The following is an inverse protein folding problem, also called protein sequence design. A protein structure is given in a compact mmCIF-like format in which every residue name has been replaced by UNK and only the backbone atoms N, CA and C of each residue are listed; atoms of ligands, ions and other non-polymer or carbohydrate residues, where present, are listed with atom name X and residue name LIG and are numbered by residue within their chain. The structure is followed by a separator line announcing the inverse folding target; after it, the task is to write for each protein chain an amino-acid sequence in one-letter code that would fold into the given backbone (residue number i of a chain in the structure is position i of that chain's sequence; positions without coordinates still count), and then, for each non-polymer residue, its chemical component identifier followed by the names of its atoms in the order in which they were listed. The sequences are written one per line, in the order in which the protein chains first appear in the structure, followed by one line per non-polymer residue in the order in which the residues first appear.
data_IF_678214386143
#
_entry.id   IF_678214386143
#
_cell.length_a   1.000
_cell.length_b   1.000
_cell.length_c   1.000
_cell.angle_alpha   90.00
_cell.angle_beta   90.00
_cell.angle_gamma   90.00
#
_symmetry.space_group_name_H-M   'P 1'
#
loop_
_entity.id
_entity.type
_entity.pdbx_description
1 polymer ?
2 non-polymer ?
3 non-polymer ?
4 water ?
#
# COMPACT_ATOMS: atom_id res chain seq x y z
N UNK A 6 -10.72 32.54 10.67
CA UNK A 6 -11.95 32.71 9.84
C UNK A 6 -12.15 31.41 9.02
N UNK A 7 -11.39 31.26 7.96
CA UNK A 7 -11.33 30.02 7.17
C UNK A 7 -10.80 28.89 8.07
N UNK A 8 -11.45 27.71 8.05
CA UNK A 8 -11.10 26.59 8.91
C UNK A 8 -9.98 25.73 8.32
N UNK A 9 -8.73 26.20 8.45
CA UNK A 9 -7.58 25.51 7.91
C UNK A 9 -6.86 24.75 9.03
N UNK A 10 -6.82 23.43 8.93
CA UNK A 10 -6.32 22.56 9.97
C UNK A 10 -4.79 22.69 10.06
N UNK A 11 -4.15 22.84 8.90
CA UNK A 11 -2.66 22.96 8.81
C UNK A 11 -2.21 22.92 7.32
N UNK A 12 -0.92 23.11 7.06
CA UNK A 12 -0.36 22.95 5.74
C UNK A 12 -0.02 21.45 5.57
N UNK A 13 -0.08 20.95 4.37
CA UNK A 13 0.21 19.57 4.16
C UNK A 13 1.13 19.39 2.95
N UNK A 14 2.02 18.38 3.01
CA UNK A 14 3.13 18.19 2.06
C UNK A 14 2.98 16.93 1.24
N UNK A 15 3.35 17.02 -0.02
CA UNK A 15 3.39 15.89 -0.91
C UNK A 15 4.83 15.50 -1.19
N UNK A 16 5.01 14.49 -2.06
CA UNK A 16 6.34 13.96 -2.31
C UNK A 16 7.26 15.01 -2.86
N UNK A 17 6.74 15.83 -3.78
CA UNK A 17 7.60 16.86 -4.42
C UNK A 17 7.97 18.04 -3.54
N UNK A 18 7.38 18.17 -2.36
CA UNK A 18 7.70 19.21 -1.41
C UNK A 18 8.96 18.96 -0.54
N UNK A 19 9.46 17.71 -0.54
CA UNK A 19 10.54 17.28 0.35
C UNK A 19 11.61 16.47 -0.36
N UNK A 20 12.78 16.53 0.22
CA UNK A 20 13.89 15.64 -0.11
C UNK A 20 14.44 15.06 1.15
N UNK A 21 15.01 13.89 1.03
CA UNK A 21 15.76 13.25 2.13
C UNK A 21 17.17 13.80 2.28
N UNK A 22 17.63 13.92 3.50
CA UNK A 22 18.97 14.47 3.80
C UNK A 22 20.02 13.35 3.90
N UNK A 23 21.12 13.51 3.17
CA UNK A 23 22.19 12.52 3.29
C UNK A 23 22.81 12.55 4.68
N UNK A 24 23.30 11.41 5.13
CA UNK A 24 23.81 11.31 6.50
C UNK A 24 25.04 10.39 6.55
N UNK A 25 25.75 10.46 7.64
CA UNK A 25 26.84 9.50 7.85
C UNK A 25 26.35 8.09 7.63
N UNK A 26 27.10 7.32 6.87
CA UNK A 26 26.67 5.99 6.50
C UNK A 26 27.74 4.93 6.49
N UNK A 27 27.41 3.79 7.08
CA UNK A 27 28.22 2.58 6.89
C UNK A 27 27.48 1.58 6.02
N UNK A 28 26.37 2.00 5.42
CA UNK A 28 25.54 1.16 4.58
C UNK A 28 25.92 1.30 3.13
N UNK A 29 26.18 0.20 2.47
CA UNK A 29 26.30 0.20 1.04
C UNK A 29 24.98 -0.29 0.45
N UNK A 30 24.66 0.15 -0.76
CA UNK A 30 23.36 -0.26 -1.31
C UNK A 30 23.16 -1.77 -1.34
N UNK A 31 24.22 -2.52 -1.65
CA UNK A 31 24.06 -3.97 -1.72
C UNK A 31 23.93 -4.63 -0.34
N UNK A 32 24.25 -3.90 0.72
CA UNK A 32 24.10 -4.42 2.08
C UNK A 32 22.79 -3.99 2.78
N UNK A 33 22.07 -3.06 2.19
CA UNK A 33 20.82 -2.63 2.77
C UNK A 33 19.83 -3.79 2.91
N UNK A 34 19.10 -3.78 4.02
CA UNK A 34 18.15 -4.84 4.37
C UNK A 34 16.76 -4.29 4.06
N UNK A 35 16.11 -4.87 3.05
CA UNK A 35 14.79 -4.36 2.60
C UNK A 35 13.58 -5.01 3.30
N UNK A 36 13.82 -5.89 4.26
CA UNK A 36 12.73 -6.56 4.94
C UNK A 36 11.85 -5.57 5.72
N UNK A 37 10.57 -5.85 5.76
CA UNK A 37 9.66 -4.98 6.44
C UNK A 37 8.43 -5.80 6.81
N UNK A 38 7.41 -5.10 7.29
CA UNK A 38 6.15 -5.72 7.73
C UNK A 38 5.03 -5.18 6.91
N UNK A 39 4.12 -6.06 6.50
CA UNK A 39 2.88 -5.70 5.87
C UNK A 39 1.81 -5.45 6.90
N UNK A 40 1.71 -6.39 7.82
CA UNK A 40 0.78 -6.28 8.90
C UNK A 40 1.49 -6.63 10.13
N UNK A 41 0.74 -6.48 11.19
CA UNK A 41 1.25 -6.85 12.49
C UNK A 41 2.01 -8.18 12.45
N UNK A 42 1.42 -9.20 11.81
CA UNK A 42 2.00 -10.56 11.76
C UNK A 42 2.53 -11.11 10.43
N UNK A 43 2.63 -10.29 9.38
CA UNK A 43 3.09 -10.76 8.10
C UNK A 43 4.30 -9.91 7.71
N UNK A 44 5.43 -10.59 7.53
CA UNK A 44 6.67 -9.97 7.06
C UNK A 44 6.74 -9.97 5.54
N UNK A 45 7.47 -9.00 4.96
CA UNK A 45 7.74 -9.00 3.53
C UNK A 45 9.27 -8.87 3.37
N UNK A 46 9.75 -9.41 2.26
CA UNK A 46 11.15 -9.26 1.92
C UNK A 46 11.51 -7.93 1.24
N UNK A 47 10.53 -7.33 0.56
CA UNK A 47 10.66 -5.98 0.01
C UNK A 47 9.39 -5.19 0.35
N UNK A 48 9.51 -3.86 0.45
CA UNK A 48 8.35 -3.06 0.86
C UNK A 48 7.37 -2.68 -0.27
N UNK A 49 6.95 -3.63 -1.08
CA UNK A 49 6.04 -3.33 -2.21
C UNK A 49 4.85 -4.31 -2.20
N UNK A 50 3.65 -3.78 -2.41
CA UNK A 50 2.43 -4.56 -2.61
C UNK A 50 1.68 -3.99 -3.78
N UNK A 51 0.89 -4.81 -4.47
CA UNK A 51 0.17 -4.31 -5.62
C UNK A 51 -1.27 -3.89 -5.27
N UNK A 52 -1.77 -2.89 -5.97
CA UNK A 52 -3.14 -2.42 -5.83
C UNK A 52 -4.19 -3.48 -6.21
N UNK A 53 -5.35 -3.41 -5.54
CA UNK A 53 -6.42 -4.38 -5.77
C UNK A 53 -7.31 -3.88 -6.94
N UNK A 54 -6.69 -3.74 -8.10
CA UNK A 54 -7.33 -3.07 -9.27
C UNK A 54 -7.48 -4.09 -10.41
N UNK A 55 -8.61 -4.01 -11.12
CA UNK A 55 -8.90 -5.02 -12.16
C UNK A 55 -8.01 -4.90 -13.40
N UNK A 56 -7.15 -3.90 -13.44
CA UNK A 56 -6.10 -3.83 -14.45
C UNK A 56 -4.70 -4.00 -13.87
N UNK A 57 -4.60 -4.40 -12.60
CA UNK A 57 -3.27 -4.54 -11.98
C UNK A 57 -3.02 -5.93 -11.40
N UNK A 58 -3.93 -6.45 -10.59
CA UNK A 58 -3.57 -7.66 -9.82
C UNK A 58 -4.56 -8.83 -10.00
N UNK A 59 -4.10 -9.86 -10.69
CA UNK A 59 -4.76 -11.16 -10.66
C UNK A 59 -3.65 -12.13 -10.31
N UNK A 60 -3.89 -13.43 -10.50
CA UNK A 60 -3.01 -14.44 -9.91
C UNK A 60 -1.59 -14.37 -10.45
N UNK A 61 -1.47 -14.07 -11.73
CA UNK A 61 -0.20 -14.11 -12.38
C UNK A 61 0.74 -13.04 -11.80
N UNK A 62 0.19 -11.85 -11.67
CA UNK A 62 1.00 -10.76 -11.08
C UNK A 62 1.30 -11.00 -9.59
N UNK A 63 0.29 -11.49 -8.87
CA UNK A 63 0.44 -11.84 -7.45
C UNK A 63 1.54 -12.86 -7.22
N UNK A 64 1.65 -13.87 -8.11
CA UNK A 64 2.72 -14.85 -8.02
C UNK A 64 4.11 -14.24 -8.24
N UNK A 65 4.21 -13.45 -9.30
CA UNK A 65 5.47 -12.83 -9.69
C UNK A 65 5.99 -11.92 -8.55
N UNK A 66 5.06 -11.15 -7.99
CA UNK A 66 5.44 -10.19 -6.95
C UNK A 66 5.87 -10.91 -5.65
N UNK A 67 5.13 -11.94 -5.24
CA UNK A 67 5.51 -12.74 -4.06
C UNK A 67 6.90 -13.42 -4.21
N UNK A 68 7.22 -13.90 -5.42
CA UNK A 68 8.54 -14.46 -5.70
C UNK A 68 9.66 -13.44 -5.54
N UNK A 69 9.34 -12.17 -5.77
CA UNK A 69 10.30 -11.08 -5.57
C UNK A 69 10.30 -10.52 -4.11
N UNK A 70 9.39 -11.02 -3.25
CA UNK A 70 9.42 -10.71 -1.82
C UNK A 70 8.25 -9.78 -1.38
N UNK A 71 7.37 -9.44 -2.32
CA UNK A 71 6.21 -8.63 -2.07
C UNK A 71 4.94 -9.43 -1.86
N UNK A 72 3.80 -8.77 -1.91
CA UNK A 72 2.53 -9.49 -1.87
C UNK A 72 1.52 -8.79 -2.77
N UNK A 73 0.73 -9.57 -3.49
CA UNK A 73 -0.33 -9.02 -4.32
C UNK A 73 -1.71 -9.10 -3.74
N UNK A 74 -2.60 -8.15 -4.09
CA UNK A 74 -3.98 -8.18 -3.63
C UNK A 74 -4.96 -8.45 -4.77
N UNK A 75 -5.44 -9.70 -4.84
CA UNK A 75 -6.36 -10.07 -5.89
C UNK A 75 -7.60 -9.20 -5.81
N UNK A 76 -7.94 -8.58 -6.94
CA UNK A 76 -9.04 -7.63 -6.96
C UNK A 76 -10.37 -8.35 -6.90
N UNK A 77 -11.42 -7.61 -6.58
CA UNK A 77 -12.68 -8.21 -6.29
C UNK A 77 -13.60 -8.34 -7.51
N UNK A 78 -13.29 -7.65 -8.62
CA UNK A 78 -14.16 -7.63 -9.82
C UNK A 78 -14.10 -8.96 -10.58
N UNK A 79 -14.56 -10.01 -9.90
CA UNK A 79 -14.59 -11.34 -10.42
C UNK A 79 -15.50 -12.07 -9.45
N UNK A 80 -16.00 -13.23 -9.82
CA UNK A 80 -16.81 -13.99 -8.89
C UNK A 80 -15.93 -14.58 -7.79
N UNK A 81 -16.61 -15.12 -6.80
CA UNK A 81 -16.00 -15.69 -5.66
C UNK A 81 -15.21 -16.92 -6.06
N UNK A 82 -15.78 -17.76 -6.95
CA UNK A 82 -15.10 -19.00 -7.37
C UNK A 82 -13.76 -18.61 -7.94
N UNK A 83 -13.84 -17.61 -8.83
CA UNK A 83 -12.74 -17.04 -9.59
C UNK A 83 -11.71 -16.46 -8.54
N UNK A 84 -12.18 -15.68 -7.61
CA UNK A 84 -11.29 -15.00 -6.62
C UNK A 84 -10.68 -15.99 -5.62
N UNK A 85 -11.49 -16.96 -5.14
CA UNK A 85 -10.93 -18.06 -4.34
C UNK A 85 -9.92 -18.90 -5.11
N UNK A 86 -10.21 -19.23 -6.37
CA UNK A 86 -9.29 -20.06 -7.15
C UNK A 86 -7.98 -19.38 -7.43
N UNK A 87 -8.03 -18.07 -7.67
CA UNK A 87 -6.84 -17.23 -7.84
C UNK A 87 -6.04 -17.24 -6.55
N UNK A 88 -6.71 -17.06 -5.41
CA UNK A 88 -6.01 -17.24 -4.11
C UNK A 88 -5.27 -18.58 -4.05
N UNK A 89 -5.99 -19.68 -4.31
CA UNK A 89 -5.42 -21.04 -4.22
C UNK A 89 -4.21 -21.24 -5.15
N UNK A 90 -4.36 -20.73 -6.39
CA UNK A 90 -3.28 -20.74 -7.38
C UNK A 90 -1.97 -20.18 -6.87
N UNK A 91 -2.05 -19.03 -6.19
CA UNK A 91 -0.87 -18.44 -5.64
C UNK A 91 -0.33 -19.30 -4.50
N UNK A 92 -1.21 -19.80 -3.66
CA UNK A 92 -0.79 -20.54 -2.46
C UNK A 92 -0.05 -21.86 -2.86
N UNK A 93 -0.37 -22.43 -4.00
CA UNK A 93 0.25 -23.71 -4.38
C UNK A 93 1.54 -23.59 -5.19
N UNK A 94 1.87 -22.36 -5.60
CA UNK A 94 3.08 -22.10 -6.36
C UNK A 94 4.28 -21.95 -5.44
N UNK A 95 4.26 -22.65 -4.31
CA UNK A 95 5.47 -22.82 -3.51
C UNK A 95 5.55 -21.93 -2.29
N UNK A 96 4.53 -22.01 -1.44
CA UNK A 96 4.58 -21.36 -0.15
C UNK A 96 4.53 -19.84 -0.29
N UNK A 97 3.89 -19.36 -1.34
CA UNK A 97 3.70 -17.91 -1.56
C UNK A 97 2.54 -17.40 -0.73
N UNK A 98 2.68 -16.16 -0.24
CA UNK A 98 1.61 -15.45 0.44
C UNK A 98 0.79 -14.69 -0.60
N UNK A 99 -0.46 -14.44 -0.27
CA UNK A 99 -1.37 -13.70 -1.15
C UNK A 99 -2.42 -12.99 -0.31
N UNK A 100 -2.86 -11.84 -0.83
CA UNK A 100 -3.98 -11.09 -0.28
C UNK A 100 -5.13 -11.09 -1.23
N UNK A 101 -6.29 -10.68 -0.73
CA UNK A 101 -7.44 -10.44 -1.55
C UNK A 101 -8.26 -9.34 -0.97
N UNK A 102 -8.94 -8.63 -1.85
CA UNK A 102 -9.71 -7.48 -1.52
C UNK A 102 -11.18 -7.80 -1.51
N UNK A 103 -11.92 -7.17 -0.60
CA UNK A 103 -13.36 -7.18 -0.71
C UNK A 103 -13.87 -5.79 -0.46
N UNK A 104 -15.08 -5.55 -0.93
CA UNK A 104 -15.66 -4.24 -0.76
C UNK A 104 -16.17 -4.12 0.64
N UNK A 105 -16.57 -2.91 1.00
CA UNK A 105 -17.08 -2.64 2.34
C UNK A 105 -18.61 -2.62 2.45
N UNK A 106 -19.32 -2.95 1.37
CA UNK A 106 -20.77 -2.99 1.41
C UNK A 106 -21.26 -4.27 2.12
N UNK A 107 -22.42 -4.21 2.77
CA UNK A 107 -22.99 -5.48 3.28
C UNK A 107 -23.14 -6.54 2.17
N UNK A 108 -23.19 -7.82 2.58
CA UNK A 108 -23.35 -8.95 1.63
C UNK A 108 -22.01 -9.61 1.24
N UNK A 109 -20.92 -9.18 1.83
CA UNK A 109 -19.62 -9.72 1.46
C UNK A 109 -19.23 -10.94 2.25
N UNK A 110 -20.11 -11.42 3.12
CA UNK A 110 -19.72 -12.47 4.01
C UNK A 110 -19.33 -13.74 3.29
N UNK A 111 -20.04 -14.12 2.22
CA UNK A 111 -19.68 -15.37 1.55
C UNK A 111 -18.37 -15.26 0.76
N UNK A 112 -18.13 -14.10 0.16
CA UNK A 112 -16.84 -13.81 -0.45
C UNK A 112 -15.69 -13.95 0.59
N UNK A 113 -15.81 -13.31 1.73
CA UNK A 113 -14.80 -13.41 2.80
C UNK A 113 -14.62 -14.87 3.22
N UNK A 114 -15.72 -15.61 3.40
CA UNK A 114 -15.61 -16.98 3.83
C UNK A 114 -14.84 -17.82 2.83
N UNK A 115 -15.15 -17.65 1.55
CA UNK A 115 -14.48 -18.39 0.48
C UNK A 115 -12.97 -18.10 0.37
N UNK A 116 -12.64 -16.82 0.52
CA UNK A 116 -11.25 -16.38 0.52
C UNK A 116 -10.50 -16.96 1.69
N UNK A 117 -11.07 -16.88 2.86
CA UNK A 117 -10.46 -17.48 4.07
C UNK A 117 -10.29 -19.00 3.91
N UNK A 118 -11.31 -19.67 3.40
CA UNK A 118 -11.22 -21.14 3.14
C UNK A 118 -10.22 -21.52 2.08
N UNK A 119 -9.95 -20.59 1.15
CA UNK A 119 -8.91 -20.80 0.14
C UNK A 119 -7.48 -20.55 0.65
N UNK A 120 -7.33 -20.05 1.87
CA UNK A 120 -6.01 -19.89 2.45
C UNK A 120 -5.46 -18.49 2.32
N UNK A 121 -6.32 -17.51 2.06
CA UNK A 121 -5.81 -16.13 1.88
C UNK A 121 -5.01 -15.69 3.15
N UNK A 122 -3.88 -15.04 2.95
CA UNK A 122 -3.07 -14.63 4.09
C UNK A 122 -3.53 -13.34 4.77
N UNK A 123 -4.14 -12.46 3.98
CA UNK A 123 -4.54 -11.16 4.45
C UNK A 123 -5.71 -10.70 3.64
N UNK A 124 -6.70 -10.16 4.34
CA UNK A 124 -7.91 -9.65 3.74
C UNK A 124 -7.78 -8.14 3.74
N UNK A 125 -7.99 -7.56 2.57
CA UNK A 125 -8.07 -6.11 2.43
C UNK A 125 -9.53 -5.68 2.29
N UNK A 126 -9.96 -4.86 3.20
CA UNK A 126 -11.25 -4.23 3.09
C UNK A 126 -11.02 -2.84 2.45
N UNK A 127 -11.36 -2.73 1.18
CA UNK A 127 -10.98 -1.56 0.42
C UNK A 127 -12.12 -0.56 0.31
N UNK A 128 -11.84 0.70 0.62
CA UNK A 128 -12.82 1.77 0.50
C UNK A 128 -12.13 3.03 0.10
N UNK A 129 -12.85 3.89 -0.63
CA UNK A 129 -12.37 5.25 -0.84
C UNK A 129 -12.44 6.08 0.43
N UNK A 130 -13.18 5.62 1.45
CA UNK A 130 -13.30 6.36 2.67
C UNK A 130 -13.34 5.44 3.92
N UNK A 131 -12.17 5.11 4.44
CA UNK A 131 -12.00 4.28 5.57
C UNK A 131 -12.54 4.82 6.89
N UNK A 132 -12.75 6.13 7.00
CA UNK A 132 -13.29 6.70 8.19
C UNK A 132 -14.85 6.71 8.15
N UNK A 133 -15.45 6.17 7.10
CA UNK A 133 -16.87 5.99 7.02
C UNK A 133 -17.31 4.93 8.05
N UNK A 134 -18.43 5.16 8.71
CA UNK A 134 -18.92 4.27 9.72
C UNK A 134 -19.22 2.89 9.14
N UNK A 135 -19.72 2.84 7.90
CA UNK A 135 -19.99 1.53 7.21
C UNK A 135 -18.73 0.69 7.03
N UNK A 136 -17.59 1.36 6.78
CA UNK A 136 -16.32 0.67 6.71
C UNK A 136 -15.83 0.16 8.03
N UNK A 137 -15.93 1.01 9.05
CA UNK A 137 -15.51 0.63 10.38
C UNK A 137 -16.36 -0.59 10.80
N UNK A 138 -17.66 -0.52 10.54
CA UNK A 138 -18.55 -1.63 10.88
C UNK A 138 -18.19 -2.92 10.14
N UNK A 139 -17.85 -2.86 8.87
CA UNK A 139 -17.43 -4.07 8.16
C UNK A 139 -16.14 -4.65 8.74
N UNK A 140 -15.20 -3.80 9.10
CA UNK A 140 -13.97 -4.26 9.72
C UNK A 140 -14.27 -4.95 11.10
N UNK A 141 -15.10 -4.30 11.94
CA UNK A 141 -15.47 -4.81 13.27
C UNK A 141 -16.18 -6.17 13.13
N UNK A 142 -17.04 -6.29 12.14
CA UNK A 142 -17.80 -7.55 11.89
C UNK A 142 -16.87 -8.67 11.47
N UNK A 143 -15.91 -8.30 10.62
CA UNK A 143 -14.91 -9.26 10.13
C UNK A 143 -13.96 -9.70 11.22
N UNK A 144 -13.47 -8.75 12.01
CA UNK A 144 -12.61 -9.05 13.12
C UNK A 144 -13.27 -9.97 14.18
N UNK A 145 -14.53 -9.71 14.47
CA UNK A 145 -15.30 -10.57 15.40
C UNK A 145 -15.47 -11.97 14.85
N UNK A 146 -15.75 -12.11 13.57
CA UNK A 146 -15.95 -13.39 12.92
C UNK A 146 -14.68 -14.19 12.74
N UNK A 147 -13.56 -13.48 12.57
CA UNK A 147 -12.28 -14.12 12.21
C UNK A 147 -11.22 -13.51 13.09
N UNK A 148 -11.21 -13.89 14.37
CA UNK A 148 -10.32 -13.27 15.34
C UNK A 148 -8.84 -13.33 14.98
N UNK A 149 -8.43 -14.26 14.15
CA UNK A 149 -7.01 -14.37 13.82
C UNK A 149 -6.63 -13.99 12.40
N UNK A 150 -7.59 -13.46 11.64
CA UNK A 150 -7.35 -13.09 10.25
C UNK A 150 -6.62 -11.74 10.18
N UNK A 151 -5.55 -11.66 9.37
CA UNK A 151 -4.91 -10.38 9.16
C UNK A 151 -5.80 -9.53 8.28
N UNK A 152 -6.11 -8.31 8.71
CA UNK A 152 -7.05 -7.45 7.99
C UNK A 152 -6.37 -6.10 7.77
N UNK A 153 -6.38 -5.66 6.54
CA UNK A 153 -5.97 -4.27 6.18
C UNK A 153 -7.22 -3.47 6.00
N UNK A 154 -7.28 -2.33 6.66
CA UNK A 154 -8.36 -1.44 6.41
C UNK A 154 -7.85 -0.12 5.83
N UNK A 155 -8.73 0.54 5.10
CA UNK A 155 -8.33 1.88 4.53
C UNK A 155 -9.42 2.32 3.58
N UNK A 156 -9.23 3.45 2.90
CA UNK A 156 -8.05 4.33 3.07
C UNK A 156 -8.40 5.50 3.97
N UNK A 157 -7.41 5.94 4.72
CA UNK A 157 -7.52 7.14 5.54
C UNK A 157 -6.38 8.09 5.22
N UNK A 158 -6.49 9.29 5.76
CA UNK A 158 -5.47 10.32 5.49
C UNK A 158 -5.20 11.20 6.67
N UNK A 159 -5.64 10.78 7.86
CA UNK A 159 -5.56 11.57 9.08
C UNK A 159 -5.22 10.69 10.29
N UNK A 160 -4.73 11.33 11.34
CA UNK A 160 -4.51 10.66 12.63
C UNK A 160 -5.80 10.00 13.15
N UNK A 161 -6.88 10.75 13.09
CA UNK A 161 -8.16 10.28 13.65
C UNK A 161 -8.69 9.10 12.86
N UNK A 162 -8.50 9.10 11.55
CA UNK A 162 -8.89 7.98 10.73
C UNK A 162 -8.08 6.73 11.05
N UNK A 163 -6.77 6.90 11.15
CA UNK A 163 -5.92 5.76 11.55
C UNK A 163 -6.35 5.18 12.93
N UNK A 164 -6.65 6.05 13.87
CA UNK A 164 -7.04 5.60 15.20
C UNK A 164 -8.36 4.85 15.17
N UNK A 165 -9.30 5.35 14.41
CA UNK A 165 -10.58 4.67 14.22
C UNK A 165 -10.41 3.25 13.62
N UNK A 166 -9.58 3.13 12.58
CA UNK A 166 -9.30 1.81 11.98
C UNK A 166 -8.69 0.86 12.98
N UNK A 167 -7.73 1.35 13.77
CA UNK A 167 -7.08 0.50 14.73
C UNK A 167 -8.11 0.04 15.78
N UNK A 168 -8.97 0.96 16.20
CA UNK A 168 -9.95 0.66 17.23
C UNK A 168 -11.06 -0.25 16.66
N UNK A 169 -11.17 -0.39 15.33
CA UNK A 169 -12.08 -1.30 14.67
C UNK A 169 -11.50 -2.70 14.52
N UNK A 170 -10.19 -2.82 14.72
CA UNK A 170 -9.54 -4.12 14.71
C UNK A 170 -8.57 -4.40 13.58
N UNK A 171 -8.07 -3.37 12.85
CA UNK A 171 -7.24 -3.70 11.67
C UNK A 171 -5.86 -4.20 12.12
N UNK A 172 -5.18 -4.91 11.23
CA UNK A 172 -3.83 -5.36 11.40
C UNK A 172 -2.81 -4.41 10.74
N UNK A 173 -3.32 -3.49 9.91
CA UNK A 173 -2.48 -2.51 9.20
C UNK A 173 -3.46 -1.45 8.70
N UNK A 174 -2.92 -0.25 8.56
CA UNK A 174 -3.68 0.94 8.13
C UNK A 174 -3.19 1.36 6.75
N UNK A 175 -4.09 1.50 5.79
CA UNK A 175 -3.69 1.93 4.47
C UNK A 175 -4.09 3.40 4.25
N UNK A 176 -3.13 4.19 3.76
CA UNK A 176 -3.22 5.65 3.69
C UNK A 176 -3.23 6.06 2.27
N UNK A 177 -4.18 6.95 1.97
CA UNK A 177 -4.22 7.60 0.70
C UNK A 177 -5.61 8.05 0.35
N UNK A 178 -5.88 9.36 0.48
CA UNK A 178 -7.13 9.95 0.00
C UNK A 178 -6.69 11.16 -0.80
N UNK A 179 -6.85 11.07 -2.11
CA UNK A 179 -6.41 12.12 -2.95
C UNK A 179 -5.16 11.89 -3.80
N UNK A 180 -4.21 11.02 -3.39
CA UNK A 180 -2.90 11.07 -4.06
C UNK A 180 -2.79 10.22 -5.35
N UNK A 181 -3.74 9.33 -5.62
CA UNK A 181 -3.56 8.39 -6.76
C UNK A 181 -3.49 9.08 -8.13
N UNK A 182 -2.74 8.46 -9.07
CA UNK A 182 -2.45 9.03 -10.39
C UNK A 182 -3.75 9.28 -11.17
N UNK A 183 -4.84 8.63 -10.77
CA UNK A 183 -6.12 8.82 -11.45
C UNK A 183 -6.71 10.23 -11.15
N UNK A 184 -6.48 10.73 -9.93
CA UNK A 184 -6.76 12.16 -9.59
C UNK A 184 -8.20 12.59 -9.54
N UNK A 185 -9.12 11.64 -9.51
CA UNK A 185 -10.52 12.02 -9.58
C UNK A 185 -10.98 12.51 -8.21
N UNK A 186 -10.56 11.85 -7.13
CA UNK A 186 -11.04 12.28 -5.81
C UNK A 186 -10.89 13.78 -5.62
N UNK A 187 -9.67 14.26 -5.80
CA UNK A 187 -9.39 15.68 -5.58
C UNK A 187 -10.18 16.57 -6.46
N UNK A 188 -10.19 16.29 -7.76
CA UNK A 188 -10.81 17.17 -8.72
C UNK A 188 -12.34 17.15 -8.63
N UNK A 189 -12.90 15.97 -8.51
CA UNK A 189 -14.32 15.80 -8.45
C UNK A 189 -14.92 16.18 -7.10
N UNK A 190 -14.21 15.92 -6.01
CA UNK A 190 -14.78 16.05 -4.68
C UNK A 190 -14.21 17.30 -3.94
N UNK A 191 -12.99 17.67 -4.28
CA UNK A 191 -12.25 18.76 -3.58
C UNK A 191 -11.69 18.24 -2.26
N UNK A 192 -11.67 16.90 -2.01
CA UNK A 192 -11.18 16.32 -0.80
C UNK A 192 -9.83 15.62 -1.01
N UNK A 193 -8.91 15.79 -0.07
CA UNK A 193 -7.67 15.04 -0.09
C UNK A 193 -6.68 15.57 0.89
N UNK A 194 -5.65 14.78 1.18
CA UNK A 194 -4.53 15.23 1.96
C UNK A 194 -3.25 14.81 1.27
N UNK A 195 -2.34 15.79 1.00
CA UNK A 195 -1.01 15.51 0.43
C UNK A 195 -0.38 14.34 1.19
N UNK A 196 0.22 13.43 0.41
CA UNK A 196 0.50 12.08 0.93
C UNK A 196 1.61 12.02 1.97
N UNK A 197 2.62 12.90 1.93
CA UNK A 197 3.67 12.82 2.97
C UNK A 197 3.12 13.17 4.36
N UNK A 198 2.30 14.22 4.44
CA UNK A 198 1.65 14.58 5.71
C UNK A 198 0.64 13.47 6.12
N UNK A 199 -0.09 12.95 5.16
CA UNK A 199 -1.09 11.88 5.46
C UNK A 199 -0.41 10.66 6.09
N UNK A 200 0.70 10.23 5.49
CA UNK A 200 1.43 9.08 6.02
C UNK A 200 1.93 9.40 7.44
N UNK A 201 2.59 10.55 7.61
CA UNK A 201 3.10 10.90 8.93
C UNK A 201 2.04 10.98 10.01
N UNK A 202 0.89 11.56 9.70
CA UNK A 202 -0.20 11.71 10.69
C UNK A 202 -0.72 10.31 11.08
N UNK A 203 -0.91 9.45 10.07
CA UNK A 203 -1.36 8.06 10.33
C UNK A 203 -0.34 7.27 11.10
N UNK A 204 0.94 7.41 10.75
CA UNK A 204 2.01 6.67 11.42
C UNK A 204 2.21 7.14 12.85
N UNK A 205 1.96 8.40 13.11
CA UNK A 205 2.08 8.94 14.44
C UNK A 205 1.19 8.17 15.43
N UNK A 206 0.00 7.86 15.00
CA UNK A 206 -0.95 7.01 15.76
C UNK A 206 -0.55 5.53 15.69
N UNK A 207 -0.40 5.00 14.48
CA UNK A 207 -0.16 3.57 14.29
C UNK A 207 1.08 3.06 15.01
N UNK A 208 2.14 3.90 15.03
CA UNK A 208 3.37 3.52 15.70
C UNK A 208 3.11 3.18 17.16
N UNK A 209 2.15 3.86 17.76
CA UNK A 209 1.91 3.69 19.24
C UNK A 209 1.43 2.27 19.51
N UNK A 210 0.87 1.61 18.50
CA UNK A 210 0.33 0.27 18.62
C UNK A 210 1.12 -0.81 17.92
N UNK A 211 2.25 -0.45 17.29
CA UNK A 211 3.02 -1.41 16.46
C UNK A 211 2.29 -1.87 15.23
N UNK A 212 1.41 -1.02 14.69
CA UNK A 212 0.61 -1.34 13.51
C UNK A 212 1.27 -0.72 12.27
N UNK A 213 1.58 -1.52 11.27
CA UNK A 213 2.15 -0.90 10.07
C UNK A 213 1.20 -0.03 9.30
N UNK A 214 1.78 0.98 8.64
CA UNK A 214 1.08 1.81 7.67
C UNK A 214 1.53 1.48 6.24
N UNK A 215 0.58 1.37 5.33
CA UNK A 215 0.83 1.09 3.91
C UNK A 215 0.50 2.39 3.14
N UNK A 216 1.48 2.93 2.43
CA UNK A 216 1.28 4.11 1.66
C UNK A 216 0.74 3.80 0.25
N UNK A 217 -0.50 4.18 -0.02
CA UNK A 217 -1.19 3.80 -1.27
C UNK A 217 -1.51 5.00 -2.15
N UNK A 218 -0.78 5.14 -3.26
CA UNK A 218 -1.15 6.16 -4.26
C UNK A 218 -0.07 7.20 -4.41
N UNK A 219 0.16 7.60 -5.64
CA UNK A 219 1.01 8.69 -5.91
C UNK A 219 2.48 8.32 -6.13
N UNK A 220 2.81 7.05 -6.04
CA UNK A 220 4.19 6.61 -6.27
C UNK A 220 4.44 6.58 -7.79
N UNK A 221 5.32 7.45 -8.24
CA UNK A 221 5.69 7.57 -9.66
C UNK A 221 7.09 7.05 -9.93
N UNK A 222 8.02 7.32 -8.98
CA UNK A 222 9.47 7.08 -9.13
C UNK A 222 9.96 6.40 -7.87
N UNK A 223 11.08 5.70 -7.99
CA UNK A 223 11.63 5.04 -6.81
C UNK A 223 11.93 6.01 -5.67
N UNK A 224 12.28 7.26 -6.00
CA UNK A 224 12.42 8.30 -4.96
C UNK A 224 11.21 8.55 -4.06
N UNK A 225 10.03 8.34 -4.62
CA UNK A 225 8.76 8.47 -3.90
C UNK A 225 8.61 7.34 -2.86
N UNK A 226 9.10 6.15 -3.21
CA UNK A 226 9.06 5.01 -2.29
C UNK A 226 9.91 5.37 -1.03
N UNK A 227 11.14 5.85 -1.22
CA UNK A 227 11.97 6.24 -0.10
C UNK A 227 11.31 7.24 0.80
N UNK A 228 10.75 8.30 0.17
CA UNK A 228 10.10 9.36 0.90
C UNK A 228 8.87 8.83 1.68
N UNK A 229 8.10 7.95 1.06
CA UNK A 229 6.91 7.35 1.71
C UNK A 229 7.29 6.57 2.99
N UNK A 230 8.34 5.80 2.86
CA UNK A 230 8.88 5.07 3.99
C UNK A 230 9.41 6.01 5.06
N UNK A 231 10.24 6.99 4.70
CA UNK A 231 10.72 7.94 5.68
C UNK A 231 9.64 8.75 6.40
N UNK A 232 8.50 8.98 5.71
CA UNK A 232 7.38 9.65 6.31
C UNK A 232 6.64 8.77 7.34
N UNK A 233 6.94 7.49 7.31
CA UNK A 233 6.42 6.53 8.31
C UNK A 233 5.82 5.25 7.78
N UNK A 234 5.73 5.08 6.45
CA UNK A 234 5.15 3.90 5.92
C UNK A 234 6.11 2.68 6.06
N UNK A 235 5.51 1.52 6.32
CA UNK A 235 6.27 0.26 6.31
C UNK A 235 6.40 -0.33 4.93
N UNK A 236 5.48 -0.03 4.03
CA UNK A 236 5.54 -0.49 2.63
C UNK A 236 4.68 0.40 1.80
N UNK A 237 4.80 0.28 0.49
CA UNK A 237 4.03 1.06 -0.44
C UNK A 237 3.13 0.13 -1.30
N UNK A 238 1.96 0.63 -1.63
CA UNK A 238 1.05 0.01 -2.57
C UNK A 238 1.07 0.81 -3.90
N UNK A 239 1.29 0.10 -5.00
CA UNK A 239 1.38 0.71 -6.33
C UNK A 239 0.38 0.08 -7.33
N UNK A 240 -0.25 0.97 -8.12
CA UNK A 240 -1.16 0.59 -9.21
C UNK A 240 -0.51 0.94 -10.56
N UNK A 241 -0.46 2.21 -10.91
CA UNK A 241 0.14 2.63 -12.20
C UNK A 241 1.52 1.98 -12.46
N UNK A 242 2.36 1.89 -11.43
CA UNK A 242 3.72 1.39 -11.62
C UNK A 242 3.83 -0.05 -12.15
N UNK A 243 2.84 -0.88 -11.82
CA UNK A 243 2.78 -2.24 -12.27
C UNK A 243 1.77 -2.48 -13.42
N UNK A 244 0.84 -1.54 -13.63
CA UNK A 244 -0.11 -1.68 -14.76
C UNK A 244 0.68 -1.62 -16.05
N UNK A 245 0.19 -2.30 -17.08
CA UNK A 245 0.96 -2.41 -18.31
C UNK A 245 2.11 -3.42 -18.31
N UNK A 246 2.39 -4.11 -17.21
CA UNK A 246 3.44 -5.14 -17.25
C UNK A 246 2.85 -6.37 -17.89
N UNK A 247 3.71 -7.34 -18.23
CA UNK A 247 3.28 -8.58 -18.86
C UNK A 247 2.22 -9.25 -18.00
N UNK A 248 2.39 -9.20 -16.67
CA UNK A 248 1.60 -10.00 -15.76
C UNK A 248 0.23 -9.36 -15.41
N UNK A 249 0.13 -8.06 -15.55
CA UNK A 249 -1.14 -7.37 -15.35
C UNK A 249 -2.34 -7.92 -16.18
N UNK A 250 -3.50 -8.05 -15.51
CA UNK A 250 -4.69 -8.52 -16.23
C UNK A 250 -5.19 -7.52 -17.29
N UNK A 258 0.88 3.05 -33.63
CA UNK A 258 0.95 1.59 -33.64
C UNK A 258 1.73 1.02 -32.47
N UNK A 259 1.48 1.54 -31.27
CA UNK A 259 2.20 1.11 -30.05
C UNK A 259 1.35 0.15 -29.19
N UNK A 260 1.99 -0.56 -28.26
CA UNK A 260 1.31 -1.53 -27.38
C UNK A 260 0.99 -0.90 -26.02
N UNK A 261 -0.25 -1.08 -25.56
CA UNK A 261 -0.73 -0.52 -24.29
C UNK A 261 -1.60 -1.53 -23.56
N UNK A 262 -1.74 -1.36 -22.26
CA UNK A 262 -2.79 -2.07 -21.56
C UNK A 262 -3.67 -1.03 -20.90
N UNK A 263 -4.93 -1.40 -20.69
CA UNK A 263 -5.88 -0.58 -19.94
C UNK A 263 -5.35 -0.34 -18.53
N UNK A 264 -5.43 0.90 -18.08
CA UNK A 264 -5.32 1.21 -16.65
C UNK A 264 -6.51 2.11 -16.32
N UNK A 265 -7.36 1.67 -15.40
CA UNK A 265 -8.53 2.45 -15.05
C UNK A 265 -8.84 2.42 -13.55
N UNK A 266 -9.52 3.48 -13.12
CA UNK A 266 -9.93 3.66 -11.72
C UNK A 266 -11.01 2.66 -11.34
N UNK A 267 -10.99 2.22 -10.09
CA UNK A 267 -12.00 1.34 -9.54
C UNK A 267 -13.14 2.19 -8.97
N UNK A 298 -8.44 5.04 -19.97
CA UNK A 298 -6.99 5.27 -19.93
C UNK A 298 -6.19 4.06 -20.35
N UNK A 299 -5.01 4.32 -20.92
CA UNK A 299 -4.07 3.29 -21.37
C UNK A 299 -2.67 3.61 -20.82
N UNK A 300 -1.90 2.55 -20.59
CA UNK A 300 -0.53 2.63 -20.12
C UNK A 300 0.33 1.84 -21.10
N UNK A 301 1.49 2.42 -21.42
CA UNK A 301 2.44 1.80 -22.35
C UNK A 301 2.93 0.50 -21.75
N UNK A 302 3.14 -0.51 -22.60
CA UNK A 302 3.68 -1.81 -22.18
C UNK A 302 5.06 -1.63 -21.55
N UNK A 303 5.32 -2.40 -20.49
CA UNK A 303 6.54 -2.22 -19.67
C UNK A 303 7.44 -3.44 -19.55
N UNK A 304 7.02 -4.56 -20.13
CA UNK A 304 7.82 -5.76 -20.01
C UNK A 304 7.53 -6.40 -18.69
N UNK A 305 8.50 -7.14 -18.16
CA UNK A 305 8.23 -8.05 -17.08
C UNK A 305 8.39 -7.34 -15.75
N UNK A 306 7.57 -7.77 -14.81
CA UNK A 306 7.52 -7.17 -13.49
C UNK A 306 8.87 -7.20 -12.74
N UNK A 307 9.56 -8.34 -12.81
CA UNK A 307 10.83 -8.52 -12.14
C UNK A 307 11.85 -7.39 -12.42
N UNK A 308 11.91 -6.89 -13.66
CA UNK A 308 12.88 -5.83 -13.98
C UNK A 308 12.45 -4.51 -13.36
N UNK A 309 11.14 -4.23 -13.36
CA UNK A 309 10.60 -3.03 -12.74
C UNK A 309 10.99 -3.05 -11.26
N UNK A 310 10.74 -4.17 -10.61
CA UNK A 310 10.98 -4.28 -9.19
C UNK A 310 12.47 -4.12 -8.88
N UNK A 311 13.31 -4.75 -9.70
CA UNK A 311 14.73 -4.56 -9.59
C UNK A 311 15.14 -3.10 -9.68
N UNK A 312 14.62 -2.33 -10.63
CA UNK A 312 15.02 -0.94 -10.75
C UNK A 312 14.52 -0.14 -9.56
N UNK A 313 13.30 -0.42 -9.12
CA UNK A 313 12.70 0.39 -8.03
C UNK A 313 13.45 0.15 -6.73
N UNK A 314 13.77 -1.11 -6.44
CA UNK A 314 14.46 -1.43 -5.19
C UNK A 314 15.93 -1.01 -5.22
N UNK A 315 16.51 -0.92 -6.41
CA UNK A 315 17.86 -0.37 -6.57
C UNK A 315 17.94 1.08 -6.13
N UNK A 316 16.90 1.87 -6.47
CA UNK A 316 16.78 3.22 -6.01
C UNK A 316 16.65 3.33 -4.52
N UNK A 317 15.77 2.52 -3.92
CA UNK A 317 15.63 2.46 -2.51
C UNK A 317 16.94 2.07 -1.79
N UNK A 318 17.65 1.09 -2.33
CA UNK A 318 18.94 0.67 -1.76
C UNK A 318 19.94 1.84 -1.78
N UNK A 319 19.96 2.57 -2.88
CA UNK A 319 20.80 3.79 -2.97
C UNK A 319 20.48 4.82 -1.95
N UNK A 320 19.17 5.11 -1.78
CA UNK A 320 18.72 6.03 -0.77
C UNK A 320 19.17 5.57 0.65
N UNK A 321 19.06 4.29 0.92
CA UNK A 321 19.48 3.78 2.21
C UNK A 321 21.00 3.95 2.44
N UNK A 322 21.79 3.76 1.39
CA UNK A 322 23.24 4.03 1.44
C UNK A 322 23.49 5.52 1.75
N UNK A 323 22.75 6.42 1.06
CA UNK A 323 22.91 7.86 1.24
C UNK A 323 22.46 8.39 2.61
N UNK A 324 21.45 7.76 3.19
CA UNK A 324 20.90 8.18 4.47
C UNK A 324 21.48 7.40 5.63
N UNK A 325 22.34 6.42 5.36
CA UNK A 325 22.85 5.58 6.47
C UNK A 325 21.84 4.71 7.16
N UNK A 326 20.84 4.28 6.40
CA UNK A 326 19.76 3.41 6.91
C UNK A 326 20.04 1.96 6.58
N UNK A 327 20.37 1.18 7.60
CA UNK A 327 20.72 -0.21 7.43
C UNK A 327 19.52 -1.07 7.13
N UNK A 328 18.36 -0.66 7.66
CA UNK A 328 17.10 -1.41 7.59
C UNK A 328 15.98 -0.43 7.21
N UNK A 329 14.89 -0.98 6.73
CA UNK A 329 13.66 -0.17 6.49
C UNK A 329 13.26 0.56 7.72
N UNK A 330 13.29 -0.09 8.90
CA UNK A 330 12.99 0.66 10.12
C UNK A 330 13.84 1.90 10.39
N UNK A 331 15.15 1.83 10.07
CA UNK A 331 16.00 3.01 10.23
C UNK A 331 15.52 4.17 9.35
N UNK A 332 15.21 3.86 8.09
CA UNK A 332 14.72 4.85 7.17
C UNK A 332 13.42 5.45 7.66
N UNK A 333 12.54 4.56 8.13
CA UNK A 333 11.17 4.92 8.52
C UNK A 333 11.10 5.77 9.78
N UNK A 334 12.08 5.60 10.65
CA UNK A 334 12.06 6.26 11.99
C UNK A 334 13.17 7.26 12.27
N UNK A 335 14.25 7.30 11.49
CA UNK A 335 15.37 8.16 11.81
C UNK A 335 15.78 9.13 10.64
N UNK A 336 15.45 8.84 9.41
CA UNK A 336 15.90 9.73 8.32
C UNK A 336 15.21 11.08 8.40
N UNK A 337 15.86 12.12 7.88
CA UNK A 337 15.36 13.45 7.97
C UNK A 337 15.09 14.03 6.57
N UNK A 338 14.13 14.94 6.51
CA UNK A 338 13.74 15.64 5.30
C UNK A 338 14.16 17.10 5.34
N UNK A 339 14.31 17.70 4.15
CA UNK A 339 14.30 19.14 3.99
C UNK A 339 13.10 19.49 3.16
N UNK A 340 12.50 20.63 3.49
CA UNK A 340 11.44 21.15 2.69
C UNK A 340 11.99 22.03 1.53
N UNK A 341 11.45 21.86 0.36
CA UNK A 341 11.96 22.58 -0.83
C UNK A 341 10.83 23.40 -1.47
N UNK A 342 11.22 24.40 -2.25
CA UNK A 342 10.24 25.25 -2.93
C UNK A 342 9.71 24.67 -4.24
N UNK A 343 10.37 23.72 -4.85
CA UNK A 343 9.99 23.38 -6.25
C UNK A 343 10.46 24.29 -7.41
N UNK A 344 11.15 25.42 -7.12
CA UNK A 344 11.99 26.12 -8.10
C UNK A 344 13.07 25.19 -8.64
#
# INVERSE_FOLDING_TARGET
SNAMHMLRIAKEALTFDDVLLVPAHSTVLPNTADLRTRLTKNIALNIPMVSASMDTVTEARLAIALAQEGGIGFIHKNMSIEQQAAQVHQVKISGGLRVGAAVGAAPGNEERVKALVEAGVDVLLIDSSHGHSEGVLQRIRETRAAYPHLEIIGGNVATAEGARALIEAGVSAVKVGIGPGSICTTRIVTGVGVPQITAIADAAGVANEYGIPVIADGGIRFSGDISKAIAAGASCVMVGSMFAGTEEAPGEVILYQGRSYKAYRGMGSLGAMSKGSSDRYFQTDNAADKLVPEGIEGRIAYKGHLKEIIHQQMGGLRSCMGLTGSATVEDLRTKAQFVRISGAGMKESHVHDVQITKEAPNYRLG
#
